data_IF_641277569462
#
_entry.id   IF_641277569462
#
_cell.length_a   1.000
_cell.length_b   1.000
_cell.length_c   1.000
_cell.angle_alpha   90.00
_cell.angle_beta   90.00
_cell.angle_gamma   90.00
#
_symmetry.space_group_name_H-M   'P 1'
#
loop_
_entity.id
_entity.type
_entity.pdbx_description
1 polymer ?
#
# COMPACT_ATOMS: atom_id res chain seq x y z
N UNK A 1 -30.91 -8.32 -2.81
CA UNK A 1 -29.66 -8.37 -1.98
C UNK A 1 -29.29 -6.78 -2.58
N UNK A 2 -28.48 -5.79 -2.13
CA UNK A 2 -27.50 -4.97 -2.38
C UNK A 2 -26.16 -5.68 -3.10
N UNK A 3 -25.93 -4.72 -4.37
CA UNK A 3 -25.21 -5.06 -5.34
C UNK A 3 -23.03 -5.09 -4.67
N UNK A 4 -23.39 -4.69 -3.64
CA UNK A 4 -22.15 -4.98 -3.44
C UNK A 4 -22.19 -6.29 -2.45
N UNK A 5 -22.95 -6.66 -1.98
CA UNK A 5 -22.71 -8.01 -1.39
C UNK A 5 -22.67 -8.97 -2.40
N UNK A 6 -22.94 -9.21 -3.08
CA UNK A 6 -23.25 -10.13 -4.34
C UNK A 6 -21.86 -10.15 -4.91
N UNK A 7 -20.88 -8.92 -5.05
CA UNK A 7 -19.52 -8.94 -5.66
C UNK A 7 -18.43 -9.23 -4.25
N UNK A 8 -19.14 -9.21 -3.10
CA UNK A 8 -17.86 -9.86 -2.17
C UNK A 8 -18.21 -11.46 -2.06
N UNK A 9 -19.11 -11.84 -2.16
CA UNK A 9 -19.45 -13.63 -2.14
C UNK A 9 -18.99 -13.76 -3.70
N UNK A 10 -19.06 -13.40 -4.69
CA UNK A 10 -18.81 -13.43 -6.01
C UNK A 10 -17.13 -13.71 -5.62
N UNK A 11 -16.18 -12.78 -4.80
CA UNK A 11 -15.19 -12.73 -4.63
C UNK A 11 -14.45 -13.69 -3.69
N UNK A 12 -15.00 -13.84 -2.53
CA UNK A 12 -14.87 -15.12 -1.62
C UNK A 12 -14.99 -16.41 -2.50
N UNK A 13 -15.56 -16.43 -3.55
CA UNK A 13 -15.45 -17.72 -4.41
C UNK A 13 -13.94 -18.20 -5.10
N UNK A 14 -13.35 -16.92 -5.74
CA UNK A 14 -12.57 -16.87 -7.00
C UNK A 14 -11.38 -17.05 -6.11
N UNK A 15 -11.30 -16.44 -5.36
CA UNK A 15 -9.99 -15.81 -4.80
C UNK A 15 -9.50 -17.22 -3.32
N UNK A 16 -9.04 -18.67 -4.11
CA UNK A 16 -8.74 -19.28 -3.61
C UNK A 16 -7.80 -19.39 -2.60
N UNK A 17 -6.87 -18.66 -2.93
CA UNK A 17 -5.18 -18.79 -2.00
C UNK A 17 -4.91 -17.35 -1.43
N UNK A 18 -6.18 -16.63 -0.99
CA UNK A 18 -5.87 -15.04 -0.02
C UNK A 18 -5.34 -15.33 1.10
N UNK A 19 -5.32 -14.43 2.03
CA UNK A 19 -4.46 -14.84 3.29
C UNK A 19 -5.67 -14.47 3.96
N UNK A 20 -5.81 -15.44 4.92
CA UNK A 20 -7.21 -15.35 5.81
C UNK A 20 -7.13 -14.37 7.54
N UNK A 21 -7.91 -13.70 7.58
CA UNK A 21 -7.43 -12.54 8.93
C UNK A 21 -8.52 -13.63 10.41
N UNK A 22 -7.48 -14.04 10.92
CA UNK A 22 -7.92 -14.61 12.27
C UNK A 22 -7.58 -13.38 13.34
N UNK A 23 -9.15 -13.42 14.00
CA UNK A 23 -8.79 -12.82 15.60
C UNK A 23 -8.93 -13.38 16.46
N UNK A 24 -8.07 -13.09 17.54
CA UNK A 24 -7.78 -13.91 18.42
C UNK A 24 -8.64 -13.12 19.96
N UNK A 25 -9.55 -14.00 20.69
CA UNK A 25 -10.43 -13.12 21.57
C UNK A 25 -10.94 -12.27 21.36
N UNK A 26 -11.03 -11.88 20.31
CA UNK A 26 -11.58 -9.73 19.85
C UNK A 26 -12.54 -9.74 21.11
N UNK A 27 -12.63 -8.57 21.23
CA UNK A 27 -13.26 -8.10 22.37
C UNK A 27 -14.74 -6.79 22.37
N UNK A 28 -14.29 -6.39 21.32
CA UNK A 28 -15.62 -5.58 20.92
C UNK A 28 -15.89 -6.04 19.55
N UNK A 29 -17.46 -6.00 18.91
CA UNK A 29 -17.80 -5.99 17.92
C UNK A 29 -17.70 -4.95 16.74
N UNK A 30 -17.59 -3.17 17.54
CA UNK A 30 -17.33 -2.24 16.43
C UNK A 30 -15.80 -2.74 15.97
N UNK A 31 -14.87 -3.50 16.55
CA UNK A 31 -13.47 -3.77 16.28
C UNK A 31 -13.76 -4.98 15.20
N UNK A 32 -14.38 -5.88 15.09
CA UNK A 32 -14.71 -6.83 14.03
C UNK A 32 -15.48 -6.26 13.07
N UNK A 33 -16.75 -5.49 12.74
CA UNK A 33 -16.48 -4.75 11.87
C UNK A 33 -15.31 -3.58 11.32
N UNK A 34 -15.10 -3.07 11.75
CA UNK A 34 -13.98 -1.87 11.27
C UNK A 34 -12.89 -3.11 11.06
N UNK A 35 -12.60 -4.08 11.13
CA UNK A 35 -11.79 -4.97 10.54
C UNK A 35 -12.35 -5.36 9.20
N UNK A 36 -13.38 -6.12 9.04
CA UNK A 36 -13.81 -6.39 7.91
C UNK A 36 -13.99 -5.28 7.14
N UNK A 37 -14.08 -3.93 7.25
CA UNK A 37 -14.15 -2.91 6.46
C UNK A 37 -12.64 -2.78 5.69
N UNK A 38 -11.71 -2.71 6.84
CA UNK A 38 -9.80 -2.79 5.98
C UNK A 38 -10.01 -3.64 5.42
N UNK A 39 -10.23 -5.05 5.41
CA UNK A 39 -10.37 -6.28 5.00
C UNK A 39 -10.77 -6.45 2.55
N UNK A 40 -11.97 -5.79 3.23
CA UNK A 40 -12.77 -5.73 1.95
C UNK A 40 -12.16 -4.12 1.38
N UNK A 41 -11.20 -3.20 1.70
CA UNK A 41 -9.99 -2.16 1.21
C UNK A 41 -9.32 -2.77 0.30
N UNK A 42 -8.72 -3.59 1.41
CA UNK A 42 -7.78 -4.20 0.27
C UNK A 42 -7.36 -5.54 0.08
N UNK A 43 -8.92 -5.97 -0.51
CA UNK A 43 -8.66 -7.26 -1.46
C UNK A 43 -8.50 -8.45 -0.28
N UNK A 44 -9.07 -8.22 1.11
CA UNK A 44 -9.01 -9.68 1.35
C UNK A 44 -10.74 -10.07 2.19
N UNK A 45 -10.54 -11.27 1.97
CA UNK A 45 -12.28 -11.50 2.38
C UNK A 45 -12.64 -12.86 3.36
N UNK A 46 -11.64 -13.36 3.76
CA UNK A 46 -11.57 -14.60 4.49
C UNK A 46 -11.27 -14.02 5.67
N UNK A 47 -12.34 -14.16 7.13
CA UNK A 47 -12.45 -13.89 8.31
C UNK A 47 -12.66 -15.13 8.82
N UNK A 48 -11.64 -15.51 10.32
CA UNK A 48 -11.88 -16.30 11.70
C UNK A 48 -11.83 -15.60 12.90
N UNK A 49 -12.92 -15.59 13.29
CA UNK A 49 -12.81 -15.26 15.03
C UNK A 49 -12.55 -16.59 15.76
N UNK A 50 -11.67 -16.74 16.70
CA UNK A 50 -11.41 -17.22 18.01
C UNK A 50 -11.86 -16.68 18.72
N UNK A 51 -12.49 -17.67 19.74
CA UNK A 51 -13.47 -17.03 21.01
C UNK A 51 -13.76 -16.03 21.33
N UNK A 52 -14.37 -15.31 20.49
CA UNK A 52 -15.34 -13.67 20.57
C UNK A 52 -16.02 -13.55 21.85
N UNK A 53 -15.53 -12.68 22.41
CA UNK A 53 -15.92 -12.77 23.86
C UNK A 53 -17.32 -11.28 23.66
N UNK A 54 -18.42 -11.54 24.15
CA UNK A 54 -19.67 -10.60 24.32
C UNK A 54 -20.11 -11.03 23.05
N UNK A 55 -19.99 -11.97 22.23
CA UNK A 55 -21.07 -12.19 21.70
C UNK A 55 -20.78 -11.30 20.32
N UNK A 56 -20.39 -12.11 19.21
CA UNK A 56 -19.66 -10.48 17.50
C UNK A 56 -21.20 -10.15 16.81
N UNK A 57 -22.20 -11.01 16.96
CA UNK A 57 -23.48 -10.73 16.40
C UNK A 57 -24.25 -9.44 16.86
N UNK A 58 -23.05 -8.14 17.42
CA UNK A 58 -24.20 -7.17 17.74
C UNK A 58 -24.29 -6.34 16.34
N UNK A 59 -25.86 -5.40 16.24
CA UNK A 59 -25.65 -4.40 15.90
C UNK A 59 -24.23 -3.06 15.00
N UNK A 60 -23.55 -2.83 16.51
CA UNK A 60 -22.29 -2.38 16.11
C UNK A 60 -21.90 -2.70 15.25
N UNK A 61 -21.48 -4.55 15.01
CA UNK A 61 -20.18 -5.19 14.07
C UNK A 61 -20.35 -4.70 12.51
N UNK A 62 -22.41 -4.88 12.42
CA UNK A 62 -22.82 -4.74 10.89
C UNK A 62 -22.33 -3.56 10.65
N UNK A 63 -23.43 -2.13 11.65
CA UNK A 63 -23.21 -1.12 11.24
C UNK A 63 -21.33 -0.32 10.56
N UNK A 64 -20.44 -0.95 11.61
CA UNK A 64 -19.26 -0.20 11.69
C UNK A 64 -18.26 -1.08 10.12
N UNK A 65 -18.64 -2.35 9.84
CA UNK A 65 -18.52 -2.89 8.93
C UNK A 65 -19.00 -2.10 7.36
N UNK A 66 -20.04 -0.99 7.45
CA UNK A 66 -20.53 -0.73 6.32
C UNK A 66 -20.84 -1.35 5.30
N UNK A 67 -20.20 -1.17 4.12
CA UNK A 67 -20.68 -1.82 2.58
C UNK A 67 -19.92 -3.33 2.55
N UNK A 68 -19.53 -3.86 4.00
CA UNK A 68 -18.13 -4.92 3.48
C UNK A 68 -19.01 -5.95 4.85
N UNK A 69 -20.17 -5.76 5.34
CA UNK A 69 -20.81 -6.83 6.21
C UNK A 69 -21.09 -8.52 5.74
N UNK A 70 -20.75 -8.28 4.17
CA UNK A 70 -20.78 -9.78 3.53
C UNK A 70 -19.65 -10.68 3.74
N UNK A 71 -18.64 -9.85 4.17
CA UNK A 71 -17.55 -10.77 5.08
C UNK A 71 -17.85 -11.16 6.32
N UNK A 72 -18.55 -10.86 7.18
CA UNK A 72 -19.28 -11.05 8.59
C UNK A 72 -20.17 -12.43 8.01
N UNK A 73 -21.30 -12.06 7.23
CA UNK A 73 -21.70 -13.14 6.72
C UNK A 73 -21.07 -14.67 6.50
N UNK A 74 -20.12 -14.35 6.32
CA UNK A 74 -19.36 -15.68 5.62
C UNK A 74 -18.27 -16.04 6.78
N UNK A 75 -18.25 -15.42 7.48
CA UNK A 75 -17.12 -15.21 8.77
C UNK A 75 -16.86 -16.90 9.39
N UNK A 76 -15.76 -17.44 9.58
CA UNK A 76 -15.74 -18.39 10.18
C UNK A 76 -15.46 -18.66 11.97
N UNK A 77 -16.48 -19.11 12.72
CA UNK A 77 -16.06 -19.09 14.29
C UNK A 77 -15.68 -20.44 14.47
N UNK A 78 -14.42 -20.55 15.77
CA UNK A 78 -13.50 -21.52 16.19
C UNK A 78 -13.62 -21.49 17.65
N UNK A 79 -13.50 -22.87 18.42
CA UNK A 79 -13.23 -22.43 20.02
C UNK A 79 -11.56 -22.48 20.16
N UNK A 80 -10.70 -22.86 19.32
CA UNK A 80 -9.07 -22.32 19.45
C UNK A 80 -8.68 -21.80 18.50
N UNK A 81 -7.34 -21.52 19.02
CA UNK A 81 -6.62 -20.80 17.51
C UNK A 81 -6.00 -22.10 16.62
N UNK A 82 -5.46 -23.16 16.98
CA UNK A 82 -5.45 -24.42 16.36
C UNK A 82 -6.24 -24.82 15.62
N UNK A 83 -7.50 -24.88 16.32
CA UNK A 83 -9.02 -24.96 15.37
C UNK A 83 -8.87 -24.69 13.87
N UNK A 84 -8.50 -22.86 14.15
CA UNK A 84 -8.96 -22.18 13.47
C UNK A 84 -7.67 -21.73 12.14
N UNK A 85 -6.16 -22.56 12.60
CA UNK A 85 -5.40 -23.02 11.60
C UNK A 85 -5.50 -24.72 10.21
N UNK A 86 -6.53 -25.56 11.35
CA UNK A 86 -5.53 -27.00 10.41
C UNK A 86 -6.22 -27.23 8.91
N UNK A 87 -6.63 -26.02 8.38
CA UNK A 87 -6.38 -25.81 6.73
C UNK A 87 -5.21 -25.05 6.08
N UNK A 88 -4.62 -24.30 6.69
CA UNK A 88 -3.09 -23.16 6.36
C UNK A 88 -2.09 -23.67 6.72
N UNK A 89 -1.33 -23.55 5.62
CA UNK A 89 0.37 -23.89 5.39
C UNK A 89 0.94 -23.07 6.09
N UNK A 90 1.02 -22.22 6.55
CA UNK A 90 1.86 -20.95 7.04
C UNK A 90 0.65 -19.91 7.72
N UNK A 91 1.36 -19.79 9.23
CA UNK A 91 0.82 -18.71 9.95
C UNK A 91 1.96 -17.66 10.18
N UNK A 92 1.44 -16.11 9.78
CA UNK A 92 1.82 -15.23 11.10
C UNK A 92 0.91 -14.59 11.98
N UNK A 93 2.04 -14.35 13.04
CA UNK A 93 1.67 -13.30 14.00
C UNK A 93 1.72 -12.34 14.59
N UNK A 94 1.19 -11.37 14.68
CA UNK A 94 1.63 -10.05 15.12
C UNK A 94 1.13 -9.94 16.31
N UNK A 95 2.49 -8.97 16.47
CA UNK A 95 2.99 -8.37 17.94
C UNK A 95 3.66 -7.28 17.92
N UNK A 96 3.58 -6.18 18.76
CA UNK A 96 4.68 -4.87 18.63
C UNK A 96 5.43 -5.20 19.89
N UNK A 97 5.64 -6.36 20.59
CA UNK A 97 5.96 -6.70 22.15
C UNK A 97 7.34 -7.69 21.86
N UNK A 98 8.56 -7.79 21.92
CA UNK A 98 9.66 -8.59 22.30
C UNK A 98 8.83 -9.45 22.78
N UNK A 99 9.48 -10.98 22.36
CA UNK A 99 8.65 -11.98 23.52
C UNK A 99 9.86 -12.95 23.50
N UNK A 100 10.25 -13.88 24.34
CA UNK A 100 10.76 -14.59 24.48
C UNK A 100 10.98 -15.98 23.68
N UNK A 101 10.56 -15.76 22.37
CA UNK A 101 10.29 -17.07 21.36
C UNK A 101 11.09 -16.83 20.49
N UNK A 102 11.62 -17.97 20.16
CA UNK A 102 12.55 -17.98 18.75
C UNK A 102 12.15 -18.17 17.48
N UNK A 103 11.38 -17.32 16.88
CA UNK A 103 10.52 -16.91 15.59
C UNK A 103 11.25 -16.32 14.30
N UNK A 104 11.06 -16.59 13.41
CA UNK A 104 11.85 -15.26 12.69
C UNK A 104 10.69 -13.87 12.87
N UNK A 105 11.46 -13.00 12.52
CA UNK A 105 10.83 -11.97 13.07
C UNK A 105 10.99 -10.73 11.06
N UNK A 106 9.58 -10.84 10.68
CA UNK A 106 9.72 -9.64 9.55
C UNK A 106 8.73 -8.82 9.93
N UNK A 107 9.25 -7.18 9.20
CA UNK A 107 8.43 -6.30 9.30
C UNK A 107 6.80 -6.29 8.47
N UNK A 108 6.02 -5.53 8.55
CA UNK A 108 5.31 -5.86 7.66
C UNK A 108 5.22 -6.06 6.05
N UNK A 109 6.34 -5.04 5.44
CA UNK A 109 6.89 -4.79 4.46
C UNK A 109 7.47 -6.30 3.72
N UNK A 110 8.58 -6.79 4.81
CA UNK A 110 8.65 -8.10 4.45
C UNK A 110 8.19 -9.22 4.54
N UNK A 111 7.18 -9.02 5.62
CA UNK A 111 6.10 -10.59 5.36
C UNK A 111 4.91 -10.21 4.31
N UNK A 112 4.79 -9.01 3.75
CA UNK A 112 4.13 -9.22 2.43
C UNK A 112 4.69 -9.11 1.22
N UNK A 113 5.97 -9.63 1.39
CA UNK A 113 6.65 -9.78 0.36
C UNK A 113 6.81 -11.74 0.30
N UNK A 114 7.23 -11.82 1.82
CA UNK A 114 6.95 -13.21 1.59
C UNK A 114 5.78 -13.81 1.39
N UNK A 115 4.64 -13.38 2.01
CA UNK A 115 3.18 -13.89 1.71
C UNK A 115 3.05 -13.83 -0.11
N UNK A 116 3.84 -13.30 -0.55
CA UNK A 116 3.51 -13.04 -2.23
C UNK A 116 4.02 -14.24 -2.57
N UNK A 117 5.43 -14.69 -1.90
CA UNK A 117 6.01 -15.92 -2.62
C UNK A 117 5.88 -16.80 -2.21
N UNK A 118 4.94 -17.71 -1.01
CA UNK A 118 4.26 -18.43 -0.05
C UNK A 118 2.79 -18.77 -1.50
N UNK A 119 2.24 -17.63 -1.46
CA UNK A 119 1.12 -17.65 -1.91
C UNK A 119 0.88 -18.32 -3.96
N UNK A 120 2.37 -17.58 -4.34
CA UNK A 120 2.47 -18.22 -5.81
C UNK A 120 3.21 -19.42 -5.49
N UNK A 121 3.33 -20.04 -4.72
CA UNK A 121 3.68 -21.15 -4.44
C UNK A 121 2.61 -22.14 -3.88
N UNK A 122 1.23 -21.91 -4.29
CA UNK A 122 -0.30 -22.86 -3.78
C UNK A 122 -0.12 -22.71 -2.38
N UNK A 123 0.54 -22.28 -1.28
CA UNK A 123 0.45 -22.31 0.32
C UNK A 123 -0.69 -20.86 0.70
N UNK A 124 -1.40 -21.87 1.53
CA UNK A 124 -3.11 -21.31 2.52
C UNK A 124 -2.07 -20.67 3.44
N UNK A 125 -2.60 -19.09 3.56
CA UNK A 125 -1.76 -18.30 4.74
C UNK A 125 -2.44 -17.68 6.02
N UNK A 126 -2.44 -17.84 6.94
CA UNK A 126 -2.88 -16.77 8.16
C UNK A 126 -2.23 -15.89 8.38
N UNK A 127 -2.90 -15.03 9.25
CA UNK A 127 -2.64 -14.01 9.82
C UNK A 127 -3.17 -13.67 10.91
N UNK A 128 -2.55 -13.94 11.99
CA UNK A 128 -2.98 -14.12 13.32
C UNK A 128 -2.70 -12.95 14.26
N UNK A 129 -3.91 -11.96 14.78
CA UNK A 129 -3.83 -10.94 15.46
C UNK A 129 -4.84 -11.30 16.96
N UNK A 130 -4.11 -10.83 18.02
CA UNK A 130 -4.45 -10.53 19.56
C UNK A 130 -5.73 -9.50 19.47
N UNK A 131 -6.29 -9.87 20.86
CA UNK A 131 -7.44 -8.97 21.60
C UNK A 131 -6.66 -7.41 21.57
N UNK A 132 -7.83 -6.39 21.34
CA UNK A 132 -7.35 -5.08 21.43
C UNK A 132 -6.53 -4.78 22.67
N UNK A 133 -6.34 -5.48 23.96
CA UNK A 133 -5.99 -5.01 25.40
C UNK A 133 -4.66 -5.81 25.65
N UNK A 134 -4.61 -7.04 25.04
CA UNK A 134 -3.75 -8.14 25.40
C UNK A 134 -2.43 -8.33 24.70
N UNK A 135 -3.26 -7.96 23.26
CA UNK A 135 -2.48 -9.22 22.21
C UNK A 135 -2.88 -10.21 22.06
N UNK A 136 -1.65 -11.05 21.58
CA UNK A 136 -1.75 -12.11 21.99
C UNK A 136 -0.78 -12.99 23.09
N UNK A 137 -1.35 -14.20 23.62
CA UNK A 137 -0.37 -14.76 24.97
C UNK A 137 0.92 -15.55 23.79
N UNK A 138 1.78 -15.84 24.92
CA UNK A 138 2.72 -16.55 24.31
C UNK A 138 2.10 -18.21 23.81
N UNK A 139 1.02 -18.42 24.11
CA UNK A 139 0.82 -19.98 24.01
C UNK A 139 0.16 -19.59 22.38
N UNK A 140 -0.81 -18.83 22.30
CA UNK A 140 -1.17 -18.05 20.75
C UNK A 140 0.01 -17.89 19.74
N UNK A 141 1.07 -16.64 19.86
CA UNK A 141 2.36 -16.88 19.50
C UNK A 141 2.78 -18.03 19.03
N UNK A 142 2.63 -19.07 19.59
CA UNK A 142 3.37 -20.44 19.24
C UNK A 142 3.26 -21.14 18.30
N UNK A 143 2.00 -21.15 18.13
CA UNK A 143 1.23 -21.95 16.71
C UNK A 143 1.84 -21.05 15.36
N UNK A 144 2.33 -19.32 15.82
CA UNK A 144 2.97 -18.57 14.59
C UNK A 144 4.26 -19.85 14.01
N UNK A 145 4.11 -19.29 12.65
CA UNK A 145 5.30 -19.86 12.28
C UNK A 145 6.32 -18.68 12.15
N UNK A 146 6.08 -17.31 11.79
CA UNK A 146 6.82 -16.14 11.78
C UNK A 146 5.85 -14.99 12.37
N UNK A 147 6.72 -14.31 13.48
CA UNK A 147 6.28 -12.75 13.97
C UNK A 147 6.49 -11.72 12.70
N UNK A 148 5.04 -11.22 12.62
CA UNK A 148 4.99 -9.93 12.32
C UNK A 148 5.29 -8.58 13.23
N UNK A 149 6.38 -7.73 13.57
CA UNK A 149 6.26 -6.56 14.02
C UNK A 149 6.83 -5.50 13.51
N UNK A 150 5.52 -4.30 13.69
CA UNK A 150 5.61 -3.00 12.97
C UNK A 150 6.25 -2.32 14.05
N UNK A 151 7.16 -1.27 13.23
CA UNK A 151 7.81 -0.21 13.89
C UNK A 151 6.94 0.92 13.99
N UNK A 152 6.65 0.79 15.53
CA UNK A 152 5.91 1.61 16.73
C UNK A 152 6.49 2.24 17.43
N UNK A 153 5.70 3.51 17.73
CA UNK A 153 6.60 4.34 18.73
C UNK A 153 6.67 3.71 20.24
N UNK A 154 8.10 3.28 20.78
CA UNK A 154 8.01 2.70 22.00
C UNK A 154 7.16 3.13 23.11
N UNK A 155 6.84 4.28 23.37
CA UNK A 155 6.16 4.87 23.91
C UNK A 155 4.63 4.75 23.87
N UNK A 156 4.48 4.36 22.60
CA UNK A 156 2.98 4.18 22.80
C UNK A 156 2.47 2.54 21.50
N UNK A 157 3.12 1.87 21.80
CA UNK A 157 3.13 0.85 20.81
C UNK A 157 2.15 0.13 21.03
N UNK A 158 0.94 0.80 21.14
CA UNK A 158 -0.61 -0.26 21.35
C UNK A 158 -1.73 0.67 20.09
N UNK A 159 -1.32 -0.15 18.77
CA UNK A 159 -2.73 0.03 17.42
C UNK A 159 -4.06 -0.83 17.79
N UNK A 160 -4.92 -0.20 17.77
CA UNK A 160 -5.99 -0.43 17.76
C UNK A 160 -6.51 -1.80 16.30
N UNK A 161 -7.10 -2.26 17.25
CA UNK A 161 -7.01 -4.00 15.98
C UNK A 161 -7.20 -3.99 14.67
N UNK A 162 -7.95 -3.03 14.17
CA UNK A 162 -8.61 -2.47 12.76
C UNK A 162 -7.00 -1.56 12.25
N UNK A 163 -6.49 -0.71 13.24
CA UNK A 163 -5.63 -0.37 12.46
C UNK A 163 -4.38 -1.30 12.35
N UNK A 164 -3.96 -2.19 13.58
CA UNK A 164 -2.94 -3.08 12.86
C UNK A 164 -3.41 -4.12 11.62
N UNK A 165 -4.37 -4.71 11.82
CA UNK A 165 -4.45 -5.21 10.50
C UNK A 165 -4.59 -4.33 9.23
N UNK A 166 -4.67 -3.05 9.37
CA UNK A 166 -5.20 -1.57 7.98
C UNK A 166 -3.35 -1.88 7.66
N UNK A 167 -2.52 -2.03 8.87
CA UNK A 167 -0.62 -1.69 8.08
C UNK A 167 -0.39 -3.34 7.29
N UNK A 168 -0.88 -4.29 7.82
CA UNK A 168 -0.56 -5.72 7.74
C UNK A 168 -1.36 -5.47 5.93
N UNK A 169 -2.68 -5.01 5.97
CA UNK A 169 -3.66 -5.37 4.65
C UNK A 169 -2.98 -4.42 3.68
N UNK A 170 -2.58 -3.44 3.80
CA UNK A 170 -1.97 -2.28 2.90
C UNK A 170 -0.83 -2.41 2.65
N UNK A 171 0.22 -3.15 2.82
CA UNK A 171 1.29 -4.07 2.49
C UNK A 171 1.12 -5.20 1.70
N UNK A 172 0.77 -5.96 1.93
CA UNK A 172 -0.22 -7.20 1.34
C UNK A 172 -0.30 -6.60 -0.14
N UNK A 173 -1.24 -5.86 -0.02
CA UNK A 173 -2.02 -5.19 -1.40
C UNK A 173 -1.80 -4.02 -2.09
N UNK A 174 -0.47 -3.80 -1.61
CA UNK A 174 0.50 -2.93 -2.41
C UNK A 174 1.52 -3.41 -2.74
N UNK A 175 2.09 -5.03 -1.85
CA UNK A 175 2.65 -5.84 -2.92
C UNK A 175 2.02 -6.54 -4.08
N UNK A 176 0.83 -6.92 -4.10
CA UNK A 176 0.08 -7.30 -5.14
C UNK A 176 -0.32 -6.19 -5.89
N UNK A 177 -0.13 -5.21 -5.76
CA UNK A 177 -0.85 -3.78 -7.10
C UNK A 177 0.93 -3.50 -7.80
N UNK A 178 1.70 -3.92 -7.28
CA UNK A 178 3.37 -4.01 -8.28
C UNK A 178 3.40 -2.39 -8.70
N UNK A 179 2.86 -1.53 -7.49
CA UNK A 179 3.33 0.14 -8.25
C UNK A 179 2.15 0.98 -8.29
N UNK A 180 1.10 0.31 -8.77
CA UNK A 180 -0.36 0.81 -9.18
C UNK A 180 -1.15 1.74 -8.11
N UNK A 181 -1.37 2.54 -8.28
CA UNK A 181 -1.42 3.59 -6.94
C UNK A 181 -3.00 4.60 -7.35
N UNK A 182 -3.75 4.23 -6.54
CA UNK A 182 -5.37 4.90 -6.63
C UNK A 182 -6.34 3.89 -7.12
N UNK A 183 -7.11 4.14 -7.54
CA UNK A 183 -8.14 3.48 -7.88
C UNK A 183 -8.18 2.75 -9.23
N UNK A 184 -7.84 1.71 -9.44
CA UNK A 184 -7.92 0.85 -10.89
C UNK A 184 -9.21 0.47 -11.36
N UNK A 185 -9.77 0.94 -12.75
CA UNK A 185 -10.92 -0.01 -13.00
C UNK A 185 -10.85 0.35 -14.38
N UNK A 186 -11.93 0.15 -14.89
CA UNK A 186 -11.85 -0.56 -16.64
C UNK A 186 -11.96 1.11 -17.19
N UNK A 187 -12.65 2.31 -16.37
CA UNK A 187 -12.80 3.94 -16.45
C UNK A 187 -11.68 4.45 -15.68
N UNK A 188 -10.75 4.23 -15.13
CA UNK A 188 -10.14 4.63 -13.99
C UNK A 188 -8.74 4.09 -14.27
N UNK A 189 -7.76 4.47 -14.74
CA UNK A 189 -6.35 3.89 -14.95
C UNK A 189 -5.74 3.51 -14.03
N UNK A 190 -5.22 4.14 -13.07
CA UNK A 190 -4.83 4.37 -11.95
C UNK A 190 -3.39 5.39 -12.19
N UNK A 191 -2.90 5.15 -10.94
CA UNK A 191 -1.60 6.26 -11.47
C UNK A 191 -0.12 5.41 -10.99
N UNK A 192 0.67 5.94 -10.79
CA UNK A 192 2.04 5.35 -10.67
C UNK A 192 3.04 6.57 -9.90
N UNK A 193 3.63 5.95 -9.06
CA UNK A 193 4.60 7.33 -8.79
C UNK A 193 5.64 7.90 -9.67
N UNK A 194 6.05 8.77 -9.49
CA UNK A 194 6.52 10.09 -10.21
C UNK A 194 5.71 10.53 -11.49
N UNK A 195 6.61 11.28 -12.17
CA UNK A 195 6.02 12.22 -13.29
C UNK A 195 4.46 10.93 -14.28
N UNK A 196 3.33 11.52 -14.52
CA UNK A 196 2.81 10.32 -15.50
C UNK A 196 3.42 10.80 -16.93
N UNK A 197 3.91 10.07 -17.51
CA UNK A 197 4.30 10.10 -18.89
C UNK A 197 3.66 9.31 -19.70
N UNK A 198 2.33 9.36 -19.76
CA UNK A 198 1.39 8.48 -20.75
C UNK A 198 1.54 8.94 -21.84
N UNK A 199 1.26 10.76 -21.71
CA UNK A 199 1.14 11.53 -23.05
C UNK A 199 2.36 12.28 -23.40
N UNK A 200 3.37 11.70 -22.54
CA UNK A 200 4.89 12.75 -22.99
C UNK A 200 5.82 11.34 -22.80
N UNK A 201 6.87 11.93 -22.89
CA UNK A 201 8.34 11.33 -22.54
C UNK A 201 9.34 12.29 -21.84
N UNK A 202 9.86 11.95 -20.81
CA UNK A 202 11.56 12.46 -20.59
C UNK A 202 12.18 13.38 -21.74
N UNK A 203 12.36 14.13 -21.91
CA UNK A 203 13.40 14.72 -23.08
C UNK A 203 14.53 14.05 -23.84
N UNK A 204 15.00 13.83 -25.19
CA UNK A 204 15.97 12.65 -25.02
C UNK A 204 17.56 14.13 -25.02
N UNK A 205 18.49 13.63 -25.11
CA UNK A 205 19.89 14.39 -25.18
C UNK A 205 19.77 15.67 -26.39
N UNK A 206 19.53 15.27 -27.43
CA UNK A 206 19.38 15.90 -28.61
C UNK A 206 18.17 17.43 -28.46
N UNK A 207 16.92 16.53 -28.10
CA UNK A 207 15.82 17.66 -27.45
C UNK A 207 16.61 19.15 -27.01
N UNK A 208 16.98 17.99 -25.61
CA UNK A 208 17.81 18.82 -24.42
C UNK A 208 18.94 19.89 -25.25
N UNK A 209 19.56 19.62 -25.94
CA UNK A 209 20.91 20.35 -26.25
C UNK A 209 20.48 21.25 -27.60
N UNK A 210 19.52 20.49 -28.53
CA UNK A 210 18.74 21.88 -29.22
C UNK A 210 17.96 23.28 -28.49
N UNK A 211 17.52 22.90 -27.79
CA UNK A 211 16.82 23.79 -26.66
C UNK A 211 17.74 24.78 -26.03
N UNK A 212 19.08 24.08 -25.10
CA UNK A 212 20.07 25.10 -24.61
C UNK A 212 20.70 26.02 -25.93
N UNK A 213 21.07 25.39 -26.86
CA UNK A 213 21.52 26.23 -28.08
C UNK A 213 20.66 27.41 -28.53
N UNK A 214 19.30 26.94 -28.42
CA UNK A 214 18.54 28.23 -29.01
C UNK A 214 18.53 29.41 -27.92
N UNK A 215 18.25 28.62 -26.64
CA UNK A 215 17.79 29.94 -25.40
C UNK A 215 19.62 30.46 -25.45
N UNK A 216 21.03 30.04 -25.51
CA UNK A 216 22.17 30.70 -25.66
C UNK A 216 22.16 31.52 -27.01
N UNK A 217 21.23 31.36 -27.83
CA UNK A 217 21.90 32.47 -28.91
C UNK A 217 20.59 33.37 -28.42
N UNK A 218 19.46 32.90 -28.28
CA UNK A 218 18.23 34.04 -27.86
C UNK A 218 18.93 35.42 -26.28
N UNK A 219 19.50 34.37 -25.36
CA UNK A 219 20.05 35.42 -24.79
C UNK A 219 21.13 36.26 -25.22
N UNK A 220 21.87 35.71 -26.03
CA UNK A 220 23.05 36.64 -25.97
C UNK A 220 22.66 37.70 -27.17
N UNK A 221 21.67 36.99 -28.28
CA UNK A 221 20.86 38.49 -29.02
C UNK A 221 20.09 39.81 -27.68
N UNK A 222 19.47 39.46 -27.19
CA UNK A 222 18.82 40.59 -25.91
C UNK A 222 20.37 41.32 -25.23
N UNK A 223 21.49 40.40 -24.89
CA UNK A 223 22.43 40.60 -23.88
C UNK A 223 22.39 40.41 -22.74
N UNK A 224 21.83 39.25 -22.36
CA UNK A 224 21.59 39.02 -20.98
C UNK A 224 23.41 38.71 -20.56
N UNK A 225 24.40 37.99 -21.60
CA UNK A 225 25.80 37.76 -20.85
C UNK A 225 26.48 38.82 -20.67
N UNK A 226 26.21 39.45 -19.43
CA UNK A 226 27.31 40.59 -19.21
C UNK A 226 27.09 40.31 -17.48
N UNK A 227 28.26 41.14 -17.14
CA UNK A 227 29.92 40.88 -18.33
C UNK A 227 30.36 39.58 -18.73
N UNK A 228 30.71 40.01 -20.34
CA UNK A 228 31.30 39.09 -21.13
C UNK A 228 32.23 37.87 -20.46
N UNK A 229 33.23 38.22 -19.78
CA UNK A 229 34.48 37.30 -19.21
C UNK A 229 33.20 36.12 -18.41
N UNK A 230 31.96 36.67 -18.00
CA UNK A 230 31.14 35.86 -16.97
C UNK A 230 30.12 35.16 -17.99
N UNK A 231 29.91 34.89 -19.63
CA UNK A 231 28.89 34.26 -20.19
C UNK A 231 29.38 32.64 -19.76
N UNK A 232 30.16 32.00 -20.08
CA UNK A 232 30.76 30.37 -19.86
C UNK A 232 29.76 30.44 -18.62
N UNK A 233 30.70 30.37 -17.81
CA UNK A 233 29.91 30.70 -16.02
C UNK A 233 28.57 30.88 -15.95
N UNK A 234 28.13 31.87 -16.48
CA UNK A 234 26.35 31.72 -16.56
C UNK A 234 25.37 31.06 -17.00
N UNK A 235 25.81 30.43 -18.41
CA UNK A 235 25.94 29.32 -19.21
C UNK A 235 25.60 27.87 -18.83
N UNK A 236 26.60 27.70 -18.09
CA UNK A 236 27.26 26.41 -17.55
C UNK A 236 25.66 26.52 -16.37
N UNK A 237 25.55 27.62 -15.28
CA UNK A 237 25.09 27.30 -14.42
C UNK A 237 23.09 27.07 -14.91
N UNK A 238 23.10 27.89 -16.16
CA UNK A 238 21.61 27.81 -17.11
C UNK A 238 21.54 26.44 -17.70
N UNK A 239 22.31 25.78 -18.17
CA UNK A 239 22.56 24.51 -18.48
C UNK A 239 22.78 23.06 -17.41
N UNK A 240 23.25 23.73 -16.22
CA UNK A 240 23.10 22.60 -14.87
C UNK A 240 21.39 23.04 -13.94
N UNK A 241 20.87 24.09 -14.55
CA UNK A 241 19.33 24.06 -13.79
C UNK A 241 18.39 23.34 -14.71
N UNK A 242 18.32 23.64 -15.93
CA UNK A 242 17.68 22.78 -16.96
C UNK A 242 18.16 21.35 -17.23
N UNK A 243 18.96 20.92 -16.94
CA UNK A 243 19.78 19.86 -16.79
C UNK A 243 18.61 18.83 -15.48
N UNK A 244 19.01 19.72 -14.03
CA UNK A 244 18.29 18.78 -12.89
C UNK A 244 16.76 18.85 -12.58
N UNK A 245 16.08 19.57 -14.17
CA UNK A 245 14.55 19.50 -13.95
C UNK A 245 13.92 18.34 -14.51
N UNK A 246 14.95 17.60 -15.12
CA UNK A 246 14.43 16.03 -15.95
C UNK A 246 13.45 16.54 -16.79
N UNK A 247 13.66 17.44 -17.49
CA UNK A 247 12.31 17.83 -18.42
C UNK A 247 11.27 16.80 -19.40
N UNK A 248 10.19 16.72 -19.64
CA UNK A 248 9.78 16.32 -21.02
C UNK A 248 9.67 17.08 -21.82
N UNK A 249 9.70 16.00 -23.04
CA UNK A 249 9.32 16.90 -24.66
C UNK A 249 8.70 17.83 -24.70
N UNK A 250 6.87 17.77 -23.62
CA UNK A 250 6.36 18.93 -23.76
C UNK A 250 7.29 19.86 -23.21
N UNK A 251 7.32 19.66 -22.13
CA UNK A 251 7.94 21.18 -21.49
C UNK A 251 8.91 21.67 -22.23
N UNK A 252 9.66 21.12 -23.05
CA UNK A 252 10.50 21.52 -23.66
C UNK A 252 9.95 22.67 -25.01
N UNK A 253 8.72 21.69 -25.81
CA UNK A 253 8.17 22.33 -26.60
C UNK A 253 7.70 23.79 -26.00
N UNK A 254 6.96 23.62 -24.26
CA UNK A 254 5.95 24.90 -24.32
C UNK A 254 7.10 25.85 -23.83
N UNK A 255 8.43 25.56 -23.59
CA UNK A 255 9.64 26.30 -23.13
C UNK A 255 10.06 27.53 -24.63
N UNK A 256 10.36 26.44 -25.24
CA UNK A 256 10.28 27.05 -26.80
C UNK A 256 9.32 28.27 -27.28
N UNK A 257 8.14 27.73 -26.98
CA UNK A 257 7.23 28.56 -27.31
C UNK A 257 6.85 29.60 -26.81
N UNK A 258 7.41 29.76 -25.49
CA UNK A 258 7.51 31.00 -24.59
C UNK A 258 8.56 31.86 -24.68
N UNK A 259 9.50 30.91 -24.94
CA UNK A 259 10.69 31.73 -25.82
C UNK A 259 10.80 32.96 -27.04
N UNK A 260 10.01 31.84 -27.94
CA UNK A 260 9.95 32.62 -29.10
C UNK A 260 9.04 33.71 -28.96
N UNK A 261 7.90 33.36 -28.04
CA UNK A 261 6.90 34.76 -28.08
C UNK A 261 7.50 36.06 -27.64
N UNK A 262 8.12 35.52 -26.16
CA UNK A 262 8.76 36.78 -26.13
C UNK A 262 10.04 37.51 -26.70
N UNK A 263 10.55 37.04 -27.69
CA UNK A 263 11.73 37.45 -29.23
C UNK A 263 10.85 38.22 -29.91
N UNK A 264 9.52 37.29 -30.54
CA UNK A 264 8.70 38.22 -31.25
C UNK A 264 7.87 39.92 -30.77
N UNK A 265 8.18 40.01 -29.72
CA UNK A 265 7.78 41.16 -29.26
C UNK A 265 8.97 42.09 -29.19
#
# INVERSE_FOLDING_TARGET
>A
MPKKLIKIAQKIQKLNNEPVIILANPQLGYNIGAVARVMANFDLYKLRLVNPRDGWMADETYSSASGASGILDHLGIFDSVGASMNDLDFIYATTARRRDLIKEVLSPKSAAKDMMIRIKNGQKIGLLFGAEKSGLSNDELSYADAIISSPVNPEFASLNLAQAVCVIAYEFYSAKAKGELGRVTESDKGRTEGLPLEKTRNANKNEYIHFIEFLEKTLDEKGFFHPVEKKNMMLNNIKAMFQRQNLTQKDIKILFGIFKHLIDE
#
